data_IF_268466355132
#
_entry.id   IF_268466355132
#
_cell.length_a   1.000
_cell.length_b   1.000
_cell.length_c   1.000
_cell.angle_alpha   90.00
_cell.angle_beta   90.00
_cell.angle_gamma   90.00
#
_symmetry.space_group_name_H-M   'P 1'
#
loop_
_entity.id
_entity.type
_entity.pdbx_description
1 polymer ?
#
# COMPACT_ATOMS: atom_id res chain seq x y z
N UNK A 1 13.68 -16.60 23.26
CA UNK A 1 13.31 -15.69 22.77
C UNK A 1 12.43 -14.98 23.75
N UNK A 2 12.25 -13.94 23.84
CA UNK A 2 11.17 -13.13 24.79
C UNK A 2 10.10 -13.27 24.52
N UNK A 3 8.72 -13.21 24.94
CA UNK A 3 6.99 -13.38 24.40
C UNK A 3 7.29 -12.02 23.56
N UNK A 4 5.91 -11.83 22.48
CA UNK A 4 6.13 -11.05 21.95
C UNK A 4 5.34 -9.48 22.93
N UNK A 5 5.18 -8.91 22.52
CA UNK A 5 4.48 -7.80 23.44
C UNK A 5 2.89 -7.66 22.79
N UNK A 6 2.88 -7.73 21.57
CA UNK A 6 1.65 -8.18 21.18
C UNK A 6 1.72 -9.06 20.46
N UNK A 7 0.40 -9.97 20.22
CA UNK A 7 -0.03 -11.32 19.07
C UNK A 7 -0.61 -10.70 18.43
N UNK A 8 -0.65 -10.77 16.86
CA UNK A 8 -1.67 -10.27 15.77
C UNK A 8 -2.52 -11.32 15.98
N UNK A 9 -4.18 -10.68 16.17
CA UNK A 9 -5.31 -11.76 15.94
C UNK A 9 -6.01 -12.12 14.20
N UNK A 10 -5.73 -11.02 13.81
CA UNK A 10 -5.95 -11.28 12.34
C UNK A 10 -5.19 -12.17 11.21
N UNK A 11 -5.46 -13.03 10.44
CA UNK A 11 -4.61 -13.63 9.51
C UNK A 11 -3.74 -12.78 8.66
N UNK A 12 -2.11 -13.04 8.39
CA UNK A 12 -1.77 -12.00 7.24
C UNK A 12 -1.16 -12.99 6.16
N UNK A 13 -1.75 -11.98 5.35
CA UNK A 13 -0.88 -12.42 3.69
C UNK A 13 0.32 -11.92 3.33
N UNK A 14 1.08 -12.72 3.28
CA UNK A 14 2.58 -11.90 2.56
C UNK A 14 2.61 -12.61 1.29
N UNK A 15 2.82 -11.06 -0.03
CA UNK A 15 2.63 -11.12 -1.58
C UNK A 15 4.37 -11.12 -1.40
N UNK A 16 4.83 -12.23 -2.50
CA UNK A 16 6.47 -11.83 -2.32
C UNK A 16 6.57 -12.46 -4.01
N UNK A 17 7.60 -11.95 -4.51
CA UNK A 17 7.89 -12.52 -5.75
C UNK A 17 9.44 -13.26 -5.72
N UNK A 18 10.66 -12.11 -6.12
CA UNK A 18 12.40 -12.99 -6.29
C UNK A 18 13.11 -12.04 -5.00
N UNK A 19 12.54 -10.97 -4.30
CA UNK A 19 13.65 -10.33 -3.43
C UNK A 19 14.15 -11.29 -1.94
N UNK A 20 14.27 -11.79 -2.11
CA UNK A 20 14.75 -12.72 -0.76
C UNK A 20 15.35 -11.64 0.63
N UNK A 21 15.76 -10.47 0.24
CA UNK A 21 16.30 -9.43 1.39
C UNK A 21 15.47 -9.11 1.99
N UNK A 22 14.58 -8.79 0.91
CA UNK A 22 13.32 -7.52 1.38
C UNK A 22 12.19 -8.33 1.83
N UNK A 23 11.62 -9.42 1.44
CA UNK A 23 10.76 -10.88 1.41
C UNK A 23 10.99 -10.93 3.30
N UNK A 24 12.23 -11.30 3.63
CA UNK A 24 12.70 -12.00 5.20
C UNK A 24 12.59 -10.61 5.46
N UNK A 25 13.16 -9.51 5.64
CA UNK A 25 13.03 -8.44 6.34
C UNK A 25 11.69 -8.12 6.72
N UNK A 26 10.54 -8.07 6.04
CA UNK A 26 8.99 -7.96 6.29
C UNK A 26 8.59 -8.96 7.31
N UNK A 27 8.98 -10.57 6.63
CA UNK A 27 8.34 -11.41 7.45
C UNK A 27 9.63 -11.29 9.00
N UNK A 28 10.67 -11.18 9.30
CA UNK A 28 10.95 -11.14 10.53
C UNK A 28 10.32 -9.82 11.23
N UNK A 29 9.39 -8.94 10.69
CA UNK A 29 8.23 -8.05 11.51
C UNK A 29 7.33 -8.91 12.27
N UNK A 30 6.83 -9.94 10.89
CA UNK A 30 5.47 -10.51 10.86
C UNK A 30 5.49 -11.33 12.08
N UNK A 31 7.14 -11.83 12.44
CA UNK A 31 7.48 -13.11 13.30
C UNK A 31 7.81 -12.39 15.04
N UNK A 32 7.72 -11.25 14.84
CA UNK A 32 7.43 -10.63 15.89
C UNK A 32 6.16 -10.61 16.46
N UNK A 33 5.04 -10.54 16.03
CA UNK A 33 3.81 -10.44 16.42
C UNK A 33 2.91 -11.64 15.96
N UNK A 34 3.53 -12.40 15.72
CA UNK A 34 3.24 -14.38 15.80
C UNK A 34 2.14 -14.79 15.49
N UNK A 35 1.11 -13.98 14.31
CA UNK A 35 -0.16 -14.30 13.71
C UNK A 35 -0.14 -15.99 13.51
N UNK A 36 -1.64 -16.15 14.19
CA UNK A 36 -1.71 -18.09 14.68
C UNK A 36 -2.05 -19.03 12.62
N UNK A 37 -2.56 -17.88 12.15
CA UNK A 37 -2.40 -17.75 10.57
C UNK A 37 -1.70 -17.07 9.52
N UNK A 38 -1.25 -17.37 8.67
CA UNK A 38 -0.20 -16.75 7.82
C UNK A 38 -0.80 -17.61 5.90
N UNK A 39 -0.90 -16.50 4.91
CA UNK A 39 -0.80 -16.73 3.73
C UNK A 39 0.34 -16.37 2.81
N UNK A 40 0.97 -17.16 2.54
CA UNK A 40 2.31 -16.70 1.50
C UNK A 40 1.91 -17.43 0.29
N UNK A 41 2.01 -16.09 -0.66
CA UNK A 41 1.40 -15.92 -1.94
C UNK A 41 2.76 -15.54 -2.91
N UNK A 42 3.31 -16.47 -3.55
CA UNK A 42 4.33 -16.13 -4.61
C UNK A 42 3.89 -16.34 -6.30
N UNK A 43 4.38 -15.80 -6.91
CA UNK A 43 4.03 -15.66 -8.13
C UNK A 43 5.09 -16.19 -8.86
N UNK A 44 4.78 -16.81 -9.97
CA UNK A 44 5.82 -18.18 -10.70
C UNK A 44 7.04 -17.42 -11.29
N UNK A 45 7.79 -18.24 -11.36
CA UNK A 45 9.29 -17.89 -12.13
C UNK A 45 9.40 -17.30 -13.59
N UNK A 46 9.80 -16.02 -14.31
CA UNK A 46 9.61 -15.46 -15.47
C UNK A 46 10.92 -16.24 -16.24
N UNK A 47 11.84 -17.26 -15.95
CA UNK A 47 12.55 -17.76 -16.53
C UNK A 47 13.22 -19.04 -15.82
N UNK A 48 14.24 -20.38 -16.20
CA UNK A 48 14.93 -21.04 -15.34
C UNK A 48 16.13 -20.74 -14.60
N UNK A 49 16.31 -19.36 -14.72
CA UNK A 49 17.34 -19.06 -13.74
C UNK A 49 16.80 -18.01 -12.70
N UNK A 50 15.13 -17.62 -12.73
CA UNK A 50 14.79 -17.30 -11.85
C UNK A 50 14.19 -18.29 -10.74
N UNK A 51 13.72 -20.01 -11.37
CA UNK A 51 13.17 -20.84 -10.96
C UNK A 51 13.66 -21.34 -9.58
N UNK A 52 14.93 -21.40 -10.02
CA UNK A 52 15.67 -21.36 -8.89
C UNK A 52 15.80 -20.51 -6.92
N UNK A 53 15.74 -19.36 -8.00
CA UNK A 53 15.59 -18.37 -6.69
C UNK A 53 13.93 -18.21 -6.51
N UNK A 54 13.17 -18.63 -6.89
CA UNK A 54 11.93 -18.77 -6.64
C UNK A 54 11.75 -19.83 -5.51
N UNK A 55 12.20 -20.82 -6.06
CA UNK A 55 12.72 -22.14 -4.73
C UNK A 55 13.10 -22.04 -3.58
N UNK A 56 14.75 -21.52 -3.46
CA UNK A 56 15.41 -21.04 -2.58
C UNK A 56 14.07 -19.91 -1.61
N UNK A 57 13.70 -18.80 -2.27
CA UNK A 57 12.78 -18.00 -1.41
C UNK A 57 11.65 -19.08 -0.38
N UNK A 58 11.33 -19.21 -1.68
CA UNK A 58 9.70 -20.45 -1.11
C UNK A 58 10.12 -21.41 0.26
N UNK A 59 11.60 -21.86 0.23
CA UNK A 59 12.10 -22.89 1.29
C UNK A 59 12.61 -21.96 2.54
N UNK A 60 13.40 -20.87 2.30
CA UNK A 60 13.66 -19.49 3.19
C UNK A 60 12.43 -18.81 3.71
N UNK A 61 11.43 -18.62 3.27
CA UNK A 61 10.51 -18.04 4.05
C UNK A 61 9.50 -18.94 5.30
N UNK A 62 9.73 -20.56 4.62
CA UNK A 62 8.97 -21.34 5.40
C UNK A 62 9.85 -21.79 6.63
N UNK A 63 11.01 -21.51 6.35
CA UNK A 63 11.97 -21.66 7.54
C UNK A 63 11.96 -20.82 8.50
N UNK A 64 11.96 -19.35 8.39
CA UNK A 64 11.77 -18.56 9.31
C UNK A 64 10.78 -18.28 9.56
N UNK A 65 9.49 -18.92 9.81
CA UNK A 65 8.20 -19.49 10.57
C UNK A 65 8.65 -20.73 11.37
N UNK A 66 8.73 -19.75 12.15
CA UNK A 66 9.56 -20.96 13.86
C UNK A 66 7.97 -20.58 15.18
N UNK A 67 7.23 -20.19 14.77
CA UNK A 67 6.30 -20.13 15.83
C UNK A 67 4.76 -21.18 15.41
N UNK A 68 4.41 -21.54 16.31
CA UNK A 68 2.81 -22.17 16.42
C UNK A 68 2.18 -21.02 15.30
N UNK A 69 2.13 -21.50 13.76
CA UNK A 69 1.06 -21.05 12.87
C UNK A 69 0.77 -21.95 11.63
N UNK A 70 -0.21 -21.61 11.58
CA UNK A 70 -1.21 -22.75 10.10
C UNK A 70 -0.48 -21.43 9.25
N UNK A 71 0.00 -22.36 7.88
CA UNK A 71 0.70 -22.16 6.99
C UNK A 71 -0.32 -22.20 5.63
N UNK A 72 -0.67 -21.39 4.94
CA UNK A 72 -1.13 -21.54 3.72
C UNK A 72 -0.51 -21.12 2.67
N UNK A 73 -0.01 -21.98 2.01
CA UNK A 73 0.92 -21.56 -0.04
C UNK A 73 0.22 -21.50 -0.72
N UNK A 74 0.17 -20.19 -1.38
CA UNK A 74 -0.07 -20.58 -2.78
C UNK A 74 1.03 -20.44 -3.76
N UNK A 75 2.15 -20.92 -4.63
CA UNK A 75 2.89 -20.79 -4.93
C UNK A 75 2.57 -21.20 -6.61
N UNK A 76 2.22 -20.19 -7.10
CA UNK A 76 2.64 -20.68 -8.63
C UNK A 76 3.56 -20.80 -9.27
N UNK A 77 3.25 -21.99 -10.61
CA UNK A 77 4.02 -22.06 -11.47
C UNK A 77 4.56 -21.72 -12.54
N UNK A 78 3.60 -20.78 -13.14
CA UNK A 78 3.74 -19.64 -14.24
C UNK A 78 3.62 -18.25 -13.31
N UNK A 79 4.44 -17.47 -14.15
CA UNK A 79 4.45 -16.11 -13.99
C UNK A 79 2.90 -15.29 -14.32
N UNK A 80 2.18 -15.26 -14.10
CA UNK A 80 1.15 -14.18 -14.08
C UNK A 80 1.38 -12.41 -14.07
N UNK A 81 2.28 -11.99 -13.79
CA UNK A 81 2.74 -10.57 -13.05
C UNK A 81 1.73 -9.53 -12.75
N UNK A 82 2.12 -8.69 -11.99
CA UNK A 82 1.47 -8.11 -11.19
C UNK A 82 0.07 -8.10 -10.75
N UNK A 83 -0.34 -7.73 -12.15
CA UNK A 83 -2.05 -7.56 -11.99
C UNK A 83 -2.65 -8.81 -11.01
N UNK A 84 -2.22 -10.24 -12.67
CA UNK A 84 -3.07 -10.97 -11.85
C UNK A 84 -2.72 -12.00 -10.76
N UNK A 85 -1.26 -12.09 -10.58
CA UNK A 85 -1.01 -12.93 -9.75
C UNK A 85 -1.32 -12.50 -8.22
N UNK A 86 -1.14 -10.97 -8.18
CA UNK A 86 -1.75 -10.41 -7.06
C UNK A 86 -3.06 -10.23 -6.72
N UNK A 87 -3.87 -9.90 -6.98
CA UNK A 87 -5.42 -9.37 -7.07
C UNK A 87 -5.99 -11.19 -6.96
N UNK A 88 -5.32 -11.76 -7.80
CA UNK A 88 -6.08 -13.92 -7.89
C UNK A 88 -5.60 -14.17 -6.36
N UNK A 89 -4.45 -13.69 -5.45
CA UNK A 89 -3.73 -14.27 -4.28
C UNK A 89 -4.70 -13.40 -3.06
N UNK A 90 -5.25 -12.45 -3.64
CA UNK A 90 -6.00 -11.40 -2.82
C UNK A 90 -7.40 -12.09 -2.69
N UNK A 91 -7.57 -12.73 -3.69
CA UNK A 91 -9.10 -12.98 -4.08
C UNK A 91 -9.19 -14.63 -3.07
N UNK A 92 -8.21 -14.92 -3.65
CA UNK A 92 -7.99 -16.64 -2.59
C UNK A 92 -7.57 -16.16 -1.04
N UNK A 93 -6.98 -15.03 -0.66
CA UNK A 93 -6.71 -15.20 0.80
C UNK A 93 -7.89 -14.76 1.17
N UNK A 94 -9.13 -14.04 0.82
CA UNK A 94 -10.55 -13.21 0.73
C UNK A 94 -11.72 -14.51 1.01
N UNK A 95 -11.30 -15.32 -0.21
CA UNK A 95 -12.52 -16.93 -0.19
C UNK A 95 -11.95 -17.62 0.98
N UNK A 96 -11.05 -17.42 2.38
CA UNK A 96 -10.71 -18.10 3.19
C UNK A 96 -11.09 -17.15 4.48
N UNK A 97 -10.92 -15.76 4.37
CA UNK A 97 -10.73 -15.05 5.86
C UNK A 97 -12.18 -14.03 5.67
N UNK A 98 -12.38 -13.78 6.50
CA UNK A 98 -13.72 -12.35 6.60
C UNK A 98 -12.65 -11.17 6.44
N UNK A 99 -11.79 -11.38 6.96
CA UNK A 99 -10.88 -9.82 6.74
C UNK A 99 -9.05 -10.57 7.10
N UNK A 100 -8.07 -9.60 7.08
CA UNK A 100 -6.84 -9.30 7.53
C UNK A 100 -6.09 -8.60 6.62
N UNK A 101 -4.60 -8.77 7.00
CA UNK A 101 -3.41 -7.74 6.93
C UNK A 101 -2.96 -8.17 5.54
N UNK A 102 -2.85 -7.50 4.75
CA UNK A 102 -2.17 -7.74 3.55
C UNK A 102 -0.66 -6.65 3.12
N UNK A 103 0.47 -7.86 3.37
CA UNK A 103 1.57 -7.25 3.06
C UNK A 103 2.60 -7.54 1.81
N UNK A 104 3.33 -6.57 1.44
CA UNK A 104 4.54 -6.85 -0.03
C UNK A 104 5.66 -6.89 0.38
N UNK A 105 6.36 -8.04 0.16
CA UNK A 105 7.80 -7.93 0.23
C UNK A 105 9.09 -6.83 0.27
N UNK A 106 8.21 -5.66 0.06
CA UNK A 106 9.07 -4.09 0.47
C UNK A 106 8.28 -3.68 0.93
N UNK A 107 7.33 -3.65 1.97
CA UNK A 107 6.32 -2.77 3.16
C UNK A 107 6.55 -3.64 4.67
N UNK A 108 8.24 -2.82 4.76
CA UNK A 108 8.07 -2.93 6.12
C UNK A 108 7.55 -2.30 7.30
N UNK A 109 6.88 -3.25 7.79
CA UNK A 109 5.73 -2.88 8.87
C UNK A 109 6.13 -2.16 10.52
N UNK A 110 5.87 -1.19 11.20
CA UNK A 110 6.66 -1.32 12.43
C UNK A 110 5.44 -2.03 13.25
N UNK A 111 5.83 -2.32 14.62
CA UNK A 111 5.02 -3.37 15.42
C UNK A 111 3.57 -3.43 15.70
N UNK A 112 3.24 -1.82 16.33
CA UNK A 112 2.13 -1.51 16.25
C UNK A 112 1.15 -1.39 15.11
N UNK A 113 1.30 -1.71 14.10
CA UNK A 113 0.65 -1.38 12.85
C UNK A 113 -0.43 -2.85 12.74
N UNK A 114 0.25 -3.95 13.22
CA UNK A 114 -0.55 -5.22 13.21
C UNK A 114 -1.56 -4.82 14.43
N UNK A 115 -1.42 -4.33 15.76
CA UNK A 115 -2.12 -4.29 16.44
C UNK A 115 -3.07 -2.82 16.08
N UNK A 116 -3.04 -2.06 15.33
CA UNK A 116 -3.76 -0.96 14.51
C UNK A 116 -4.91 -1.43 13.63
N UNK A 117 -4.22 -2.56 13.02
CA UNK A 117 -5.40 -3.14 11.99
C UNK A 117 -6.01 -3.68 12.43
N UNK A 118 -5.58 -5.01 13.84
CA UNK A 118 -6.19 -5.44 14.44
C UNK A 118 -7.65 -4.52 15.08
N UNK A 119 -7.75 -4.01 16.10
CA UNK A 119 -8.48 -2.87 16.47
C UNK A 119 -9.86 -2.39 15.01
N UNK A 120 -8.89 -1.79 14.36
CA UNK A 120 -10.20 -1.41 13.55
C UNK A 120 -10.61 -2.49 12.30
N UNK A 121 -9.83 -3.14 12.05
CA UNK A 121 -10.42 -4.46 11.14
C UNK A 121 -12.14 -4.92 12.69
N UNK A 122 -11.78 -5.18 13.62
CA UNK A 122 -12.87 -5.34 14.40
C UNK A 122 -14.05 -4.52 14.57
N UNK A 123 -13.33 -2.88 14.62
CA UNK A 123 -14.39 -1.45 15.12
C UNK A 123 -15.40 -1.43 13.96
N UNK A 124 -15.02 -1.92 12.54
CA UNK A 124 -15.29 -1.29 11.39
C UNK A 124 -15.81 -2.46 10.61
N UNK A 125 -15.65 -4.04 11.21
CA UNK A 125 -16.13 -5.11 10.60
C UNK A 125 -17.45 -4.87 9.94
N UNK A 126 -18.38 -4.06 10.67
CA UNK A 126 -20.22 -4.01 9.89
C UNK A 126 -20.00 -2.79 8.91
N UNK A 127 -19.15 -1.47 9.18
CA UNK A 127 -18.90 -0.41 8.63
C UNK A 127 -18.72 -0.32 6.57
N UNK A 128 -19.75 -0.95 6.21
CA UNK A 128 -19.92 -1.06 4.86
C UNK A 128 -19.51 -0.08 3.63
N UNK A 129 -19.18 1.22 4.44
CA UNK A 129 -18.28 2.65 3.83
C UNK A 129 -16.85 2.12 3.98
N UNK A 130 -16.53 1.68 4.87
CA UNK A 130 -14.92 1.44 5.25
C UNK A 130 -14.13 0.39 4.75
N UNK A 131 -13.35 0.52 3.26
CA UNK A 131 -12.70 -0.68 2.28
C UNK A 131 -11.69 -0.88 2.46
N UNK A 132 -10.80 -0.20 3.20
CA UNK A 132 -9.41 -0.49 3.59
C UNK A 132 -8.95 0.33 4.91
N UNK A 133 -7.59 -0.24 5.44
CA UNK A 133 -7.02 0.30 6.45
C UNK A 133 -5.58 0.44 5.46
N UNK A 134 -4.97 1.59 5.85
CA UNK A 134 -3.39 1.67 5.22
C UNK A 134 -2.77 2.07 6.23
N UNK A 135 -1.53 1.28 6.06
CA UNK A 135 -0.49 1.68 7.02
C UNK A 135 0.23 3.02 6.86
N UNK A 136 0.11 3.04 5.43
CA UNK A 136 0.79 4.26 4.93
C UNK A 136 0.40 5.90 5.21
N UNK A 137 1.01 6.89 5.81
CA UNK A 137 0.95 8.14 5.42
C UNK A 137 1.61 9.34 5.20
N UNK A 138 1.37 9.86 4.02
CA UNK A 138 2.72 10.88 3.38
C UNK A 138 2.55 12.17 4.21
N UNK A 139 1.69 12.44 5.46
CA UNK A 139 1.65 13.83 6.02
C UNK A 139 2.64 14.63 6.45
N UNK A 140 3.83 13.95 6.71
CA UNK A 140 4.98 14.58 6.95
C UNK A 140 5.33 15.39 6.08
N UNK A 141 4.95 14.94 4.63
CA UNK A 141 5.53 16.02 3.50
C UNK A 141 4.56 16.64 3.27
N UNK A 142 3.44 17.30 4.28
CA UNK A 142 2.54 18.56 3.84
C UNK A 142 3.24 19.67 3.97
N UNK A 143 2.53 20.61 3.57
CA UNK A 143 2.96 21.81 3.17
C UNK A 143 2.54 22.44 4.22
N UNK A 144 2.74 23.72 5.01
CA UNK A 144 2.08 24.49 6.01
C UNK A 144 2.06 25.84 5.08
N UNK A 145 0.73 25.63 4.96
CA UNK A 145 -0.27 26.68 3.97
C UNK A 145 -0.59 28.39 4.78
N UNK A 146 -0.38 28.10 6.23
CA UNK A 146 -0.16 29.41 6.46
C UNK A 146 0.57 29.75 7.99
N UNK A 147 1.06 31.07 8.38
CA UNK A 147 2.17 30.78 9.66
C UNK A 147 1.17 30.97 10.95
N UNK A 148 -0.19 31.03 10.62
CA UNK A 148 -1.43 31.67 11.50
C UNK A 148 -2.04 29.57 11.79
N UNK A 149 -1.77 28.90 10.94
CA UNK A 149 -2.66 27.82 11.35
C UNK A 149 -1.42 26.77 11.39
N UNK A 150 -1.77 25.93 12.23
CA UNK A 150 -0.81 24.45 12.91
C UNK A 150 -0.52 23.80 11.41
N UNK A 151 0.38 22.99 11.15
CA UNK A 151 0.46 22.26 10.36
C UNK A 151 -0.50 21.19 9.93
N UNK A 152 -1.18 20.79 8.94
CA UNK A 152 -2.22 20.08 8.92
C UNK A 152 -2.14 18.67 9.56
N UNK A 153 -1.09 17.90 9.92
CA UNK A 153 -0.40 17.01 10.03
C UNK A 153 -0.80 17.07 12.03
N UNK A 154 -0.53 18.51 12.56
CA UNK A 154 -0.78 18.54 13.98
C UNK A 154 -2.04 19.62 14.48
N UNK A 155 -3.18 19.46 13.18
CA UNK A 155 -4.20 19.79 13.52
C UNK A 155 -5.22 18.13 13.62
N UNK A 156 -4.61 17.29 13.08
CA UNK A 156 -5.36 16.10 13.58
C UNK A 156 -4.98 15.93 14.96
N UNK A 157 -6.05 15.80 16.13
CA UNK A 157 -5.99 15.22 17.22
C UNK A 157 -5.88 13.44 17.13
N UNK A 158 -6.91 12.86 16.49
CA UNK A 158 -6.89 11.85 16.30
C UNK A 158 -5.79 11.21 15.53
N UNK A 159 -5.31 9.65 16.17
CA UNK A 159 -4.18 8.58 15.35
C UNK A 159 -4.66 8.47 14.12
N UNK A 160 -5.91 8.28 12.98
CA UNK A 160 -6.52 8.27 11.99
C UNK A 160 -7.13 8.90 11.85
N UNK A 161 -7.68 9.29 10.61
CA UNK A 161 -8.33 9.76 9.53
C UNK A 161 -8.70 9.22 8.50
N UNK A 162 -10.12 9.37 7.82
CA UNK A 162 -10.72 8.86 6.47
C UNK A 162 -10.27 9.66 5.20
N UNK A 163 -10.18 8.72 4.02
CA UNK A 163 -9.36 8.96 3.19
C UNK A 163 -10.55 8.53 1.76
N UNK A 164 -10.91 9.19 0.63
CA UNK A 164 -11.03 8.15 -0.49
C UNK A 164 -9.97 7.83 -1.32
N UNK A 165 -9.24 7.72 -0.87
CA UNK A 165 -7.72 7.47 -1.86
C UNK A 165 -7.09 5.83 -1.17
N UNK A 166 -6.97 4.87 -1.55
CA UNK A 166 -6.06 3.58 -1.57
C UNK A 166 -5.01 3.42 -1.37
N UNK A 167 -3.96 3.67 -0.15
CA UNK A 167 -2.68 3.64 -0.34
C UNK A 167 -2.41 2.05 0.06
N UNK A 168 -2.08 1.39 -0.63
CA UNK A 168 -1.58 -0.11 -0.84
C UNK A 168 -0.08 -0.55 -0.26
N UNK A 169 0.89 0.49 0.69
CA UNK A 169 2.12 0.03 1.11
C UNK A 169 1.15 -0.38 2.84
N UNK A 170 0.93 -1.81 2.73
CA UNK A 170 0.77 -2.39 4.45
C UNK A 170 -0.59 -1.57 4.55
N UNK A 171 -1.73 -3.23 4.20
CA UNK A 171 -2.53 -2.44 4.24
C UNK A 171 -3.65 -3.85 5.10
N UNK A 172 -4.60 -3.21 5.14
CA UNK A 172 -5.39 -4.30 5.82
C UNK A 172 -7.09 -4.54 5.26
N UNK A 173 -8.02 -5.16 5.15
CA UNK A 173 -9.48 -4.96 4.50
C UNK A 173 -10.11 -6.32 4.53
N UNK A 174 -11.48 -6.39 4.66
CA UNK A 174 -12.24 -7.35 4.46
C UNK A 174 -12.77 -7.88 3.41
N UNK A 175 -13.14 -8.76 3.56
CA UNK A 175 -13.72 -9.74 2.34
C UNK A 175 -14.96 -9.45 1.67
N UNK A 176 -15.75 -8.30 2.48
CA UNK A 176 -17.24 -7.84 2.21
C UNK A 176 -16.44 -6.36 1.29
N UNK A 177 -15.87 -5.97 1.52
CA UNK A 177 -14.95 -5.12 0.87
C UNK A 177 -14.25 -5.14 -0.78
N UNK A 178 -13.59 -6.29 -0.38
CA UNK A 178 -12.58 -7.38 -1.61
C UNK A 178 -14.04 -7.39 -2.43
N UNK A 179 -14.71 -8.23 -2.16
CA UNK A 179 -16.19 -8.46 -3.49
C UNK A 179 -16.66 -7.53 -4.39
N UNK A 180 -16.15 -6.29 -3.50
CA UNK A 180 -16.86 -5.02 -4.48
C UNK A 180 -15.74 -4.63 -5.66
N UNK A 181 -14.34 -4.94 -5.37
CA UNK A 181 -13.29 -5.14 -6.01
C UNK A 181 -13.64 -5.41 -8.09
N UNK A 182 -13.65 -4.52 -8.72
CA UNK A 182 -13.47 -4.62 -9.73
C UNK A 182 -12.42 -4.52 -10.61
N UNK A 183 -11.70 -5.48 -11.67
CA UNK A 183 -10.61 -5.95 -12.08
C UNK A 183 -10.44 -5.21 -12.92
N UNK A 184 -11.76 -5.49 -14.10
CA UNK A 184 -11.29 -4.73 -15.83
C UNK A 184 -12.95 -3.99 -15.37
N UNK A 185 -12.73 -3.07 -16.56
CA UNK A 185 -13.68 -2.07 -16.99
C UNK A 185 -14.68 -2.56 -18.48
N UNK A 186 -15.94 -2.65 -18.22
CA UNK A 186 -16.49 -3.39 -19.18
C UNK A 186 -17.33 -1.89 -20.07
N UNK A 187 -17.25 -0.64 -19.85
CA UNK A 187 -17.41 -0.02 -20.75
C UNK A 187 -16.69 1.34 -19.36
N UNK A 188 -15.43 1.58 -20.17
CA UNK A 188 -14.31 2.70 -19.55
C UNK A 188 -14.99 4.21 -19.45
N UNK A 189 -15.74 4.55 -20.61
CA UNK A 189 -16.36 5.68 -20.97
C UNK A 189 -17.52 6.33 -19.58
N UNK A 190 -18.32 5.23 -20.10
CA UNK A 190 -19.39 4.82 -19.50
C UNK A 190 -19.35 5.23 -18.04
N UNK A 191 -17.99 4.24 -17.42
CA UNK A 191 -18.05 4.16 -15.76
C UNK A 191 -17.40 5.07 -15.32
N UNK A 192 -16.70 5.79 -16.00
CA UNK A 192 -15.55 6.70 -15.07
C UNK A 192 -16.29 8.06 -15.14
N UNK A 193 -17.72 8.12 -16.55
CA UNK A 193 -18.53 9.35 -16.43
C UNK A 193 -18.99 9.54 -14.92
N UNK A 194 -19.57 8.13 -14.26
CA UNK A 194 -20.76 7.82 -13.35
C UNK A 194 -19.42 8.55 -11.55
N UNK A 195 -18.32 8.51 -11.77
CA UNK A 195 -17.37 8.89 -10.51
C UNK A 195 -17.62 10.74 -10.77
N UNK A 196 -18.16 11.08 -9.23
CA UNK A 196 -18.56 11.85 -8.81
C UNK A 196 -17.90 12.34 -7.95
N UNK A 197 -16.89 11.78 -7.09
CA UNK A 197 -16.06 12.23 -6.09
C UNK A 197 -14.73 12.86 -6.57
N UNK A 198 -14.27 13.71 -7.16
CA UNK A 198 -13.22 14.46 -7.44
C UNK A 198 -13.10 15.69 -6.76
N UNK A 199 -12.63 16.26 -5.96
CA UNK A 199 -12.11 17.73 -5.66
C UNK A 199 -11.73 18.72 -6.57
N UNK A 200 -11.40 18.24 -8.07
CA UNK A 200 -10.73 19.27 -8.87
C UNK A 200 -10.98 18.67 -10.42
N UNK A 201 -11.35 19.36 -11.05
CA UNK A 201 -10.60 19.11 -12.47
C UNK A 201 -9.51 18.46 -13.04
N UNK A 202 -8.72 19.29 -11.81
CA UNK A 202 -6.80 18.63 -12.23
C UNK A 202 -7.17 17.06 -11.67
N UNK A 203 -7.46 17.27 -10.52
CA UNK A 203 -7.48 15.69 -10.32
C UNK A 203 -8.29 14.72 -11.16
N UNK A 204 -9.56 15.12 -11.42
CA UNK A 204 -10.23 14.43 -12.80
C UNK A 204 -9.65 13.81 -13.74
N UNK A 205 -8.85 14.66 -14.25
CA UNK A 205 -8.09 14.45 -15.45
C UNK A 205 -6.86 14.06 -15.13
N UNK A 206 -6.25 14.03 -14.04
CA UNK A 206 -5.23 12.77 -13.51
C UNK A 206 -5.42 11.36 -14.20
N UNK A 207 -6.97 11.23 -12.99
CA UNK A 207 -7.28 9.73 -12.63
C UNK A 207 -7.71 9.59 -13.87
N UNK A 208 -8.41 10.17 -15.16
CA UNK A 208 -8.76 9.94 -16.45
C UNK A 208 -7.89 8.94 -17.19
N UNK A 209 -6.32 9.90 -17.07
CA UNK A 209 -5.60 9.36 -18.02
C UNK A 209 -4.66 7.84 -17.85
N UNK A 210 -4.96 8.27 -16.66
CA UNK A 210 -4.48 6.52 -15.70
C UNK A 210 -5.40 5.50 -15.90
N UNK A 211 -6.63 5.35 -15.79
CA UNK A 211 -7.73 4.51 -15.87
C UNK A 211 -8.25 4.41 -16.94
N UNK A 212 -7.89 5.49 -18.08
CA UNK A 212 -7.81 5.16 -19.72
C UNK A 212 -6.58 4.21 -19.86
N UNK A 213 -5.45 4.70 -19.45
CA UNK A 213 -4.79 4.12 -19.77
C UNK A 213 -4.55 2.57 -19.21
N UNK A 214 -4.87 2.11 -18.08
CA UNK A 214 -5.23 0.93 -17.94
C UNK A 214 -5.75 0.26 -18.82
N UNK A 215 -7.41 0.75 -18.38
CA UNK A 215 -8.72 0.00 -19.57
C UNK A 215 -8.24 -0.21 -20.69
N UNK A 216 -6.66 0.27 -21.78
CA UNK A 216 -6.47 -0.18 -23.12
C UNK A 216 -5.42 -1.21 -23.28
N UNK A 217 -5.31 -1.64 -21.78
CA UNK A 217 -3.91 -2.51 -21.75
C UNK A 217 -2.35 -2.00 -21.30
N UNK A 218 -2.46 -0.61 -21.43
CA UNK A 218 -1.07 -0.44 -21.44
C UNK A 218 -0.22 -0.69 -19.83
N UNK A 219 -1.28 -0.88 -18.93
CA UNK A 219 -0.64 -0.66 -17.11
C UNK A 219 -0.67 -2.10 -16.77
N UNK A 220 0.16 -2.87 -16.64
CA UNK A 220 -0.31 -4.64 -15.72
C UNK A 220 -0.06 -3.91 -14.12
N UNK A 221 -1.21 -3.40 -13.26
CA UNK A 221 -1.30 -3.61 -12.11
C UNK A 221 -2.56 -3.96 -11.60
N UNK A 222 -2.67 -3.99 -9.98
CA UNK A 222 -4.16 -4.51 -9.68
C UNK A 222 -4.66 -3.21 -8.78
N UNK A 223 -3.69 -2.13 -8.42
CA UNK A 223 -4.04 -1.21 -7.66
C UNK A 223 -5.08 0.04 -8.23
N UNK A 224 -5.05 0.43 -9.17
CA UNK A 224 -5.54 1.48 -9.96
C UNK A 224 -7.31 0.84 -10.27
N UNK A 225 -7.76 -0.08 -10.23
CA UNK A 225 -9.07 -0.72 -10.88
C UNK A 225 -9.35 -0.73 -8.82
N UNK A 226 -8.48 -1.08 -8.23
CA UNK A 226 -8.62 -0.65 -6.62
C UNK A 226 -9.03 0.35 -6.15
N UNK A 227 -8.76 1.42 -6.71
CA UNK A 227 -8.79 2.69 -6.26
C UNK A 227 -10.34 3.37 -7.16
N UNK A 228 -10.52 3.01 -8.82
CA UNK A 228 -12.03 2.81 -9.18
C UNK A 228 -13.33 2.13 -8.50
N UNK A 229 -12.68 0.47 -7.54
CA UNK A 229 -13.55 0.24 -7.25
C UNK A 229 -14.12 0.69 -5.67
N UNK A 230 -13.47 1.34 -5.01
CA UNK A 230 -13.60 2.33 -4.16
C UNK A 230 -14.33 3.47 -4.27
N UNK A 231 -13.55 4.33 -5.33
CA UNK A 231 -14.38 5.22 -5.56
C UNK A 231 -16.00 5.00 -6.25
N UNK A 232 -15.91 3.97 -7.08
CA UNK A 232 -17.81 3.38 -7.65
C UNK A 232 -18.52 3.39 -6.39
N UNK A 233 -17.99 2.85 -5.37
CA UNK A 233 -18.45 2.50 -3.99
C UNK A 233 -18.85 3.55 -2.79
N UNK A 234 -18.23 4.74 -3.24
CA UNK A 234 -18.11 5.48 -2.22
C UNK A 234 -17.60 5.13 -1.54
N UNK A 235 -16.32 4.53 -1.26
CA UNK A 235 -15.93 3.75 -0.30
C UNK A 235 -14.66 5.28 0.47
N UNK A 236 -14.49 4.25 1.89
CA UNK A 236 -13.59 5.11 2.41
C UNK A 236 -12.08 4.15 3.26
N UNK A 237 -11.00 5.07 2.96
CA UNK A 237 -10.08 4.80 3.49
C UNK A 237 -9.49 4.75 4.86
N UNK A 238 -9.15 4.12 5.51
CA UNK A 238 -8.52 4.49 6.77
C UNK A 238 -7.23 4.46 6.68
N UNK A 239 -6.65 6.04 7.35
CA UNK A 239 -5.27 6.53 7.16
C UNK A 239 -4.26 7.32 8.75
N UNK A 240 -3.39 6.22 9.03
CA UNK A 240 -2.92 6.67 10.46
C UNK A 240 -2.38 7.96 10.10
N UNK A 241 -2.08 8.96 11.43
CA UNK A 241 -1.72 10.27 11.24
C UNK A 241 -0.12 10.31 11.43
N UNK A 242 0.73 9.16 11.78
CA UNK A 242 1.65 8.94 11.63
C UNK A 242 1.87 7.51 10.79
N UNK A 243 2.87 7.45 9.47
CA UNK A 243 3.51 6.48 8.76
C UNK A 243 3.90 5.29 9.32
N UNK A 244 3.48 4.20 9.13
CA UNK A 244 3.77 3.21 9.81
C UNK A 244 4.13 1.96 8.72
N UNK A 245 4.50 2.23 8.07
CA UNK A 245 5.21 1.48 6.89
C UNK A 245 6.07 1.81 6.05
N UNK A 246 7.34 1.59 5.96
CA UNK A 246 8.41 1.91 5.37
C UNK A 246 8.59 1.05 3.78
N UNK A 247 9.04 1.88 2.71
CA UNK A 247 8.76 0.91 1.57
C UNK A 247 10.54 0.61 1.48
N UNK A 248 10.93 -0.25 1.52
CA UNK A 248 12.06 -0.71 1.76
C UNK A 248 12.67 -1.29 -0.03
N UNK A 249 12.02 -1.19 -1.17
CA UNK A 249 12.00 -1.61 -2.22
C UNK A 249 12.41 -0.59 -3.41
N UNK A 250 12.78 0.86 -2.81
CA UNK A 250 12.97 2.19 -3.96
C UNK A 250 14.62 1.37 -3.79
N UNK A 251 14.84 2.64 -5.18
CA UNK A 251 16.48 2.58 -5.69
C UNK A 251 17.20 1.75 -5.66
N UNK A 252 16.64 0.73 -6.82
CA UNK A 252 17.16 -0.81 -7.04
C UNK A 252 17.34 -1.02 -8.65
N UNK A 253 18.01 -2.60 -8.83
CA UNK A 253 17.86 -2.55 -10.39
C UNK A 253 16.65 -3.35 -10.31
N UNK A 254 16.19 -4.22 -9.15
CA UNK A 254 15.10 -5.29 -9.32
C UNK A 254 13.47 -4.64 -8.58
N UNK A 255 13.89 -2.89 -9.01
CA UNK A 255 12.26 -2.40 -8.77
C UNK A 255 11.40 -2.55 -9.77
N UNK A 256 10.10 -2.85 -9.63
CA UNK A 256 9.28 -3.22 -10.94
C UNK A 256 8.62 -1.81 -11.12
N UNK A 257 8.43 -0.66 -9.99
CA UNK A 257 8.03 0.33 -9.74
C UNK A 257 8.55 1.80 -9.25
N UNK A 258 9.68 1.11 -8.81
CA UNK A 258 10.53 2.32 -7.98
C UNK A 258 11.69 2.84 -8.87
N UNK A 259 11.93 2.79 -9.89
CA UNK A 259 13.41 2.90 -10.24
C UNK A 259 13.81 4.51 -10.63
N UNK A 260 13.72 5.54 -9.57
CA UNK A 260 13.91 6.60 -9.64
C UNK A 260 13.73 7.53 -8.05
N UNK A 261 14.61 8.03 -7.93
CA UNK A 261 14.55 9.24 -6.53
C UNK A 261 13.26 9.25 -6.33
N UNK A 262 12.17 8.96 -5.08
CA UNK A 262 10.95 9.23 -4.54
C UNK A 262 11.49 10.04 -3.45
N UNK A 263 10.94 10.54 -3.18
CA UNK A 263 10.69 11.39 -1.70
C UNK A 263 10.26 10.66 -0.71
N UNK A 264 9.77 9.31 -1.13
CA UNK A 264 8.93 8.71 -0.32
C UNK A 264 9.81 7.21 0.09
N UNK A 265 11.02 7.47 -0.64
CA UNK A 265 12.29 6.50 -0.48
C UNK A 265 12.56 6.24 1.20
N UNK A 266 12.88 7.90 1.48
CA UNK A 266 13.39 8.58 2.88
C UNK A 266 12.22 8.48 4.08
N UNK A 267 11.25 7.94 3.96
CA UNK A 267 9.97 8.10 5.01
C UNK A 267 10.21 7.46 6.03
N UNK A 268 9.89 7.85 6.85
CA UNK A 268 10.25 7.09 8.07
C UNK A 268 8.99 6.59 8.52
N UNK A 269 8.98 5.65 9.30
CA UNK A 269 7.75 4.49 9.56
C UNK A 269 7.80 4.85 11.45
N UNK A 270 6.60 4.84 11.61
CA UNK A 270 6.80 5.09 13.61
C UNK A 270 5.88 4.38 14.09
N UNK A 271 6.30 3.92 15.42
CA UNK A 271 5.69 2.72 16.20
C UNK A 271 4.14 4.14 16.68
N UNK A 272 2.54 3.12 17.38
CA UNK A 272 1.82 4.07 17.59
C UNK A 272 1.75 3.11 19.03
N UNK A 273 0.99 4.57 20.06
CA UNK A 273 0.68 3.87 21.31
C UNK A 273 -1.00 3.97 22.07
N UNK A 274 -1.21 2.81 22.53
CA UNK A 274 -2.32 2.26 22.98
C UNK A 274 -3.07 2.98 24.18
N UNK A 275 -4.07 2.83 24.47
CA UNK A 275 -5.24 3.07 23.02
C UNK A 275 -5.55 4.41 22.11
N UNK A 276 -5.46 4.00 20.91
CA UNK A 276 -6.18 4.82 19.98
C UNK A 276 -6.90 5.66 20.31
N UNK A 277 -6.68 7.28 19.23
CA UNK A 277 -7.57 7.93 19.76
C UNK A 277 -8.34 7.91 18.14
N UNK A 278 -10.04 7.38 18.58
CA UNK A 278 -10.80 7.90 17.24
C UNK A 278 -11.30 8.86 16.87
N UNK A 279 -11.63 8.80 15.07
CA UNK A 279 -12.51 10.77 14.91
C UNK A 279 -13.84 9.94 15.26
N UNK A 280 -14.56 10.86 15.40
CA UNK A 280 -15.79 10.90 16.05
C UNK A 280 -17.03 10.72 14.49
N UNK A 281 -16.06 11.05 13.57
CA UNK A 281 -17.11 10.69 12.25
C UNK A 281 -16.42 9.99 11.51
N UNK A 282 -17.38 9.11 10.41
CA UNK A 282 -16.75 8.35 9.33
C UNK A 282 -16.81 8.63 7.81
N UNK A 283 -16.07 9.85 7.82
CA UNK A 283 -16.55 10.85 6.93
C UNK A 283 -15.03 11.31 6.57
N UNK A 284 -14.69 11.37 5.15
CA UNK A 284 -13.64 12.38 4.34
C UNK A 284 -12.92 13.45 5.31
N UNK A 285 -12.11 13.00 5.73
CA UNK A 285 -11.38 14.66 6.40
C UNK A 285 -11.02 15.49 5.35
N UNK A 286 -10.81 16.79 6.06
CA UNK A 286 -10.61 17.78 5.25
C UNK A 286 -9.24 17.63 4.37
N UNK A 287 -8.27 16.84 5.33
CA UNK A 287 -6.81 16.58 4.69
C UNK A 287 -6.66 15.58 3.67
N UNK A 288 -7.93 15.25 3.40
CA UNK A 288 -7.98 14.08 1.45
C UNK A 288 -6.93 14.54 1.00
N UNK A 289 -8.01 16.27 0.63
CA UNK A 289 -7.41 16.93 -0.35
C UNK A 289 -5.32 16.90 -0.47
N UNK A 290 -4.69 17.26 1.13
CA UNK A 290 -3.64 17.20 1.09
C UNK A 290 -2.96 16.02 0.82
N UNK A 291 -3.62 14.76 1.43
CA UNK A 291 -2.60 13.20 0.90
C UNK A 291 -3.15 13.40 -0.78
N UNK A 292 -4.04 13.63 -2.00
CA UNK A 292 -4.00 13.59 -3.02
C UNK A 292 -2.34 14.69 -3.52
N UNK A 293 -2.14 15.45 -3.15
CA UNK A 293 -1.21 16.35 -3.37
C UNK A 293 -0.03 16.45 -3.02
N UNK A 294 0.65 15.44 -1.97
CA UNK A 294 1.11 14.53 -1.46
C UNK A 294 1.43 13.67 -2.33
N UNK A 295 0.55 13.17 -2.09
CA UNK A 295 0.87 11.55 -3.26
C UNK A 295 1.11 11.35 -4.83
N UNK A 296 -0.18 12.37 -5.36
CA UNK A 296 -0.61 12.57 -6.91
C UNK A 296 -0.14 13.37 -7.79
N UNK A 297 0.13 14.19 -7.21
CA UNK A 297 0.27 16.12 -7.54
C UNK A 297 1.99 15.87 -8.69
N UNK A 298 1.94 15.90 -9.61
CA UNK A 298 2.97 15.90 -10.15
C UNK A 298 3.63 17.32 -10.14
N UNK A 299 5.27 17.71 -9.98
CA UNK A 299 5.71 19.00 -10.20
C UNK A 299 4.78 19.64 -11.56
N UNK A 300 4.98 21.21 -10.94
CA UNK A 300 4.79 22.39 -12.65
C UNK A 300 5.40 21.40 -13.71
N UNK A 301 4.94 22.07 -14.75
CA UNK A 301 6.23 22.18 -16.00
C UNK A 301 7.63 22.58 -15.26
N UNK A 302 7.40 24.06 -15.07
CA UNK A 302 8.62 25.08 -14.67
C UNK A 302 9.33 24.21 -13.78
N UNK A 303 9.18 23.42 -12.95
CA UNK A 303 9.61 22.80 -11.40
C UNK A 303 10.40 21.28 -12.18
N UNK A 304 9.66 20.87 -13.47
CA UNK A 304 10.38 19.59 -14.25
C UNK A 304 11.44 20.55 -15.29
N UNK A 305 11.63 21.53 -15.55
CA UNK A 305 12.06 22.02 -16.53
C UNK A 305 13.48 22.82 -15.69
N UNK A 306 13.59 23.26 -14.25
CA UNK A 306 14.34 23.77 -13.53
C UNK A 306 15.03 22.21 -12.71
N UNK A 307 14.44 21.43 -12.31
CA UNK A 307 14.96 20.08 -11.94
C UNK A 307 15.88 19.50 -12.85
N UNK A 308 15.72 20.04 -14.63
CA UNK A 308 16.65 19.18 -15.45
C UNK A 308 17.83 19.95 -15.68
N UNK A 309 16.98 21.23 -15.85
CA UNK A 309 18.81 21.93 -15.71
C UNK A 309 19.57 22.12 -14.73
N UNK A 310 19.02 21.90 -13.58
CA UNK A 310 20.14 21.50 -12.17
C UNK A 310 21.07 20.44 -12.28
N UNK A 311 20.02 19.36 -13.01
CA UNK A 311 20.81 17.93 -13.14
C UNK A 311 21.79 18.34 -14.35
N UNK A 312 21.34 19.25 -15.03
CA UNK A 312 23.06 19.08 -16.26
C UNK A 312 23.76 19.88 -15.50
N UNK A 313 23.60 20.77 -14.66
CA UNK A 313 24.58 21.56 -14.23
C UNK A 313 25.25 21.04 -12.98
N UNK A 314 24.70 20.07 -12.41
CA UNK A 314 25.37 19.58 -11.64
C UNK A 314 26.30 18.34 -12.52
N UNK A 315 25.93 18.15 -13.22
CA UNK A 315 26.61 16.84 -14.48
C UNK A 315 28.00 17.21 -15.00
N UNK A 316 27.87 18.99 -15.19
CA UNK A 316 29.22 19.83 -15.92
C UNK A 316 30.07 20.61 -14.50
N UNK A 317 29.83 19.87 -13.71
CA UNK A 317 30.74 20.45 -12.47
C UNK A 317 31.26 19.44 -11.44
N UNK A 318 31.27 18.13 -11.87
CA UNK A 318 32.04 17.25 -11.88
C UNK A 318 33.26 16.63 -12.32
N UNK A 319 34.27 16.87 -11.82
CA UNK A 319 35.83 16.90 -12.96
C UNK A 319 36.08 15.33 -13.13
N UNK A 320 36.32 14.85 -14.53
CA UNK A 320 36.63 13.75 -14.81
C UNK A 320 38.46 13.08 -14.04
N UNK A 321 37.96 13.00 -13.15
CA UNK A 321 39.38 12.52 -12.81
C UNK A 321 39.59 10.67 -12.91
#
# INVERSE_FOLDING_TARGET
MQPPIYRCQNAVLLLFFNRLDTTLAVLAQIAKVQPKVIYLAQDGARDDKELAQAALLRRRVIEHITWECKIHTRFLDTNLGCKLAVSSAISWFFSQEKQGIILEDDCLPSISFFRFCDELLERYSNEQKVFMISGWSGLDFAKNTSVETLHPKAQLQEDYFFSKYPHIWGWASWARAWQKYQLEFSDFEAEFRLLDNFYSVKEKRYWYKILKAYAQGKINTWDYPLAYSVWKHKGLCIYPKNNMIKNIGFNRDDATHTTGESKFATMPSYELAFPIIHPNSTQAHAIDTTAFHIAFHQPSIYARIAKKLTKLFKASTIPKH
#
